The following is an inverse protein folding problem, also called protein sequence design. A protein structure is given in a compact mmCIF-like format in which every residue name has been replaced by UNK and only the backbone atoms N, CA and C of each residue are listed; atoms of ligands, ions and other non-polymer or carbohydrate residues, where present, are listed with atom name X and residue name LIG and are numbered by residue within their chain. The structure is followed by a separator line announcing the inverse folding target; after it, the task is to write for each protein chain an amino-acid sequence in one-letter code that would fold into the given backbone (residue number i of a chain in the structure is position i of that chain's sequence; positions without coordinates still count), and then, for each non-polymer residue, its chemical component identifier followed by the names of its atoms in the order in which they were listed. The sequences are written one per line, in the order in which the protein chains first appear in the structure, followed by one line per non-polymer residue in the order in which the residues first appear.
data_IF_783414991834
#
_entry.id   IF_783414991834
#
_cell.length_a   1.000
_cell.length_b   1.000
_cell.length_c   1.000
_cell.angle_alpha   90.00
_cell.angle_beta   90.00
_cell.angle_gamma   90.00
#
_symmetry.space_group_name_H-M   'P 1'
#
loop_
_entity.id
_entity.type
_entity.pdbx_description
1 polymer ?
#
# COMPACT_ATOMS: atom_id res chain seq x y z
N UNK A 1 14.03 34.97 -55.95
CA UNK A 1 14.80 34.75 -54.15
C UNK A 1 14.11 34.85 -53.29
N UNK A 2 12.99 33.43 -52.83
CA UNK A 2 13.45 32.52 -52.35
C UNK A 2 14.40 32.61 -51.53
N UNK A 3 14.42 32.79 -49.97
CA UNK A 3 14.80 33.02 -49.08
C UNK A 3 14.39 33.11 -47.77
N UNK A 4 13.07 33.55 -47.20
CA UNK A 4 12.67 33.85 -46.32
C UNK A 4 11.97 32.18 -45.90
N UNK A 5 11.59 31.21 -46.83
CA UNK A 5 10.58 29.96 -46.26
C UNK A 5 11.32 28.85 -45.47
N UNK A 6 13.13 29.40 -45.32
CA UNK A 6 14.29 27.90 -44.74
C UNK A 6 14.17 28.45 -43.99
N UNK A 7 13.52 29.56 -43.29
CA UNK A 7 14.43 29.52 -41.19
C UNK A 7 13.56 29.11 -40.65
N UNK A 8 11.97 29.08 -41.17
CA UNK A 8 11.03 29.18 -40.35
C UNK A 8 10.63 27.43 -40.09
N UNK A 9 11.22 26.74 -41.04
CA UNK A 9 10.77 25.52 -41.20
C UNK A 9 11.88 24.94 -40.34
N UNK A 10 13.00 25.01 -40.06
CA UNK A 10 13.82 24.56 -39.24
C UNK A 10 13.84 24.95 -37.90
N UNK A 11 13.19 26.36 -37.50
CA UNK A 11 12.71 26.85 -36.26
C UNK A 11 12.00 26.13 -35.78
N UNK A 12 10.92 25.55 -36.81
CA UNK A 12 9.98 24.92 -36.04
C UNK A 12 10.21 23.39 -35.62
N UNK A 13 10.86 22.54 -36.93
CA UNK A 13 11.97 21.63 -36.41
C UNK A 13 12.68 21.43 -35.03
N UNK A 14 13.33 22.66 -34.72
CA UNK A 14 14.12 22.46 -33.12
C UNK A 14 13.22 22.71 -32.33
N UNK A 15 12.06 23.52 -32.38
CA UNK A 15 11.41 23.49 -30.99
C UNK A 15 10.10 22.27 -30.76
N UNK A 16 10.39 21.71 -31.84
CA UNK A 16 8.89 19.96 -31.84
C UNK A 16 10.22 19.19 -31.02
N UNK A 17 11.53 19.28 -31.83
CA UNK A 17 12.50 18.81 -31.19
C UNK A 17 12.87 18.81 -29.44
N UNK A 18 12.88 19.92 -29.06
CA UNK A 18 13.47 20.06 -27.78
C UNK A 18 12.14 20.14 -27.02
N UNK A 19 10.55 20.23 -27.47
CA UNK A 19 9.32 19.87 -26.61
C UNK A 19 9.54 18.30 -26.47
N UNK A 20 9.87 17.53 -27.25
CA UNK A 20 10.11 16.17 -27.09
C UNK A 20 11.15 15.31 -26.09
N UNK A 21 12.33 16.40 -25.84
CA UNK A 21 13.50 16.60 -24.59
C UNK A 21 13.01 16.82 -23.53
N UNK A 22 11.45 17.57 -23.24
CA UNK A 22 11.28 17.62 -22.19
C UNK A 22 9.92 16.97 -22.12
N UNK A 23 9.70 15.57 -22.13
CA UNK A 23 9.22 15.26 -21.25
C UNK A 23 9.62 15.23 -19.67
N UNK A 24 9.16 16.03 -18.82
CA UNK A 24 9.71 14.76 -17.63
C UNK A 24 9.25 13.67 -17.31
N UNK A 25 9.97 12.56 -17.81
CA UNK A 25 9.65 11.47 -17.73
C UNK A 25 9.05 11.29 -15.99
N UNK A 26 7.81 11.56 -16.12
CA UNK A 26 7.18 11.17 -14.78
C UNK A 26 6.95 9.36 -15.21
N UNK A 27 8.07 8.53 -14.86
CA UNK A 27 8.26 7.50 -14.49
C UNK A 27 8.82 8.08 -12.62
N UNK A 28 8.25 8.70 -11.61
CA UNK A 28 7.82 7.56 -11.00
C UNK A 28 8.87 6.77 -9.79
N UNK A 29 9.44 7.70 -9.15
CA UNK A 29 10.35 6.95 -8.01
C UNK A 29 9.33 5.22 -7.81
N UNK A 30 10.13 4.60 -7.86
CA UNK A 30 9.63 3.27 -7.43
C UNK A 30 9.51 3.74 -5.52
N UNK A 31 8.31 4.23 -5.29
CA UNK A 31 8.43 4.27 -3.89
C UNK A 31 9.47 3.94 -2.95
N UNK A 32 10.54 4.72 -2.67
CA UNK A 32 11.20 4.17 -1.61
C UNK A 32 10.70 3.61 -0.76
N UNK A 33 10.48 1.76 0.28
CA UNK A 33 9.18 1.33 -0.49
C UNK A 33 8.28 1.31 0.38
N UNK A 34 8.47 2.36 2.05
CA UNK A 34 7.52 2.46 2.96
C UNK A 34 7.50 4.05 2.90
N UNK A 35 7.25 4.48 1.61
CA UNK A 35 7.00 6.25 1.57
C UNK A 35 5.61 6.56 1.58
N UNK A 36 4.99 7.50 2.19
CA UNK A 36 3.61 7.79 2.40
C UNK A 36 3.52 8.94 2.86
N UNK A 37 3.88 10.20 2.39
CA UNK A 37 3.98 11.47 2.87
C UNK A 37 2.59 12.03 3.27
N UNK A 38 2.53 12.62 4.50
CA UNK A 38 1.61 13.36 4.58
C UNK A 38 0.37 14.10 3.98
N UNK A 39 0.54 14.54 3.12
CA UNK A 39 -0.39 15.29 1.80
C UNK A 39 -1.22 13.89 0.85
N UNK A 40 -0.41 12.53 1.17
CA UNK A 40 -0.91 11.53 0.08
C UNK A 40 -1.72 10.88 1.13
N UNK A 41 -1.45 10.95 2.54
CA UNK A 41 -2.56 10.57 3.53
C UNK A 41 -3.54 10.27 3.91
N UNK A 42 -4.19 9.44 3.73
CA UNK A 42 -5.90 8.87 4.36
C UNK A 42 -5.80 8.11 5.58
N UNK A 43 -7.21 8.61 5.61
CA UNK A 43 -7.76 7.72 7.05
C UNK A 43 -9.12 6.93 6.63
N UNK A 44 -8.46 6.38 6.92
CA UNK A 44 -10.02 5.13 6.78
C UNK A 44 -10.54 4.56 8.12
N UNK A 45 -12.05 4.25 8.59
CA UNK A 45 -12.66 3.28 9.74
C UNK A 45 -12.82 1.97 9.39
N UNK A 46 -12.62 1.28 10.45
CA UNK A 46 -12.37 -0.44 10.06
C UNK A 46 -12.84 -0.82 11.31
N UNK A 47 -13.40 -2.16 11.07
CA UNK A 47 -14.01 -3.00 12.13
C UNK A 47 -12.98 -3.85 12.23
N UNK A 48 -12.79 -4.65 13.20
CA UNK A 48 -11.13 -5.67 13.39
C UNK A 48 -11.75 -6.62 14.43
N UNK A 49 -10.93 -7.71 14.82
CA UNK A 49 -11.41 -8.26 15.84
C UNK A 49 -9.70 -8.45 16.18
N UNK A 50 -9.60 -7.91 17.64
CA UNK A 50 -8.67 -7.95 18.48
C UNK A 50 -8.94 -8.76 19.63
N UNK A 51 -7.95 -10.16 20.20
CA UNK A 51 -8.27 -10.42 21.24
C UNK A 51 -9.86 -10.72 22.11
N UNK A 52 -10.39 -11.38 20.55
CA UNK A 52 -11.65 -11.84 20.75
C UNK A 52 -12.63 -10.73 20.64
N UNK A 53 -12.49 -9.79 20.78
CA UNK A 53 -13.41 -8.45 20.28
C UNK A 53 -13.43 -7.76 19.46
N UNK A 54 -14.62 -7.32 18.72
CA UNK A 54 -15.05 -6.79 17.50
C UNK A 54 -14.51 -4.91 18.38
N UNK A 55 -13.71 -4.32 17.42
CA UNK A 55 -13.11 -3.12 17.79
C UNK A 55 -13.19 -2.17 16.09
N UNK A 56 -13.25 -0.77 16.68
CA UNK A 56 -13.33 -0.42 15.21
C UNK A 56 -11.94 0.84 15.61
N UNK A 57 -11.21 0.43 14.86
CA UNK A 57 -9.60 1.40 14.60
C UNK A 57 -9.81 2.31 13.21
N UNK A 58 -9.08 3.38 13.48
CA UNK A 58 -8.40 4.22 12.18
C UNK A 58 -7.46 3.53 11.52
N UNK A 59 -7.33 3.84 10.51
CA UNK A 59 -6.01 3.39 9.78
C UNK A 59 -5.86 4.50 9.34
N UNK A 60 -4.00 5.00 8.97
CA UNK A 60 -3.49 6.53 8.24
C UNK A 60 -2.88 5.08 7.51
N UNK A 61 -3.27 5.80 6.08
CA UNK A 61 -2.37 4.54 4.77
C UNK A 61 -2.33 5.84 4.03
N UNK A 62 -1.70 5.28 2.37
CA UNK A 62 -1.36 5.91 1.33
C UNK A 62 -2.17 4.41 0.58
N UNK A 63 -2.67 5.36 -0.60
CA UNK A 63 -2.78 4.20 -1.71
C UNK A 63 -2.93 4.33 -2.87
N UNK A 64 -2.80 3.39 -3.83
CA UNK A 64 -2.76 3.45 -5.20
C UNK A 64 -3.87 2.45 -6.07
N UNK A 65 -4.70 3.05 -6.48
CA UNK A 65 -5.27 2.22 -7.04
C UNK A 65 -5.23 2.04 -8.95
N UNK A 66 -5.34 0.39 -9.42
CA UNK A 66 -5.58 0.56 -10.71
C UNK A 66 -6.00 -0.32 -11.22
N UNK A 67 -7.45 0.58 -11.98
CA UNK A 67 -8.60 -0.46 -12.87
C UNK A 67 -8.88 0.40 -13.87
N UNK A 68 -8.41 -0.55 -15.29
CA UNK A 68 -7.40 -1.85 -15.17
C UNK A 68 -6.31 -2.46 -14.18
N UNK A 69 -6.12 -3.28 -13.74
CA UNK A 69 -4.55 -4.07 -13.28
C UNK A 69 -3.57 -3.54 -14.48
N UNK A 70 -2.57 -2.53 -13.48
CA UNK A 70 -1.46 -2.43 -13.87
C UNK A 70 0.17 -3.14 -13.86
N UNK A 71 0.85 -3.61 -14.73
CA UNK A 71 2.26 -3.73 -14.63
C UNK A 71 2.83 -2.93 -13.78
N UNK A 72 3.81 -3.50 -12.66
CA UNK A 72 4.51 -2.99 -12.24
C UNK A 72 5.37 -3.15 -11.12
N UNK A 73 7.05 -2.85 -11.78
CA UNK A 73 8.03 -3.42 -11.47
C UNK A 73 8.35 -3.04 -10.08
N UNK A 74 8.15 -3.84 -8.94
CA UNK A 74 9.54 -3.61 -7.84
C UNK A 74 9.60 -4.43 -6.99
N UNK A 75 10.86 -4.86 -6.09
CA UNK A 75 11.33 -5.68 -5.81
C UNK A 75 10.84 -7.22 -5.04
N UNK A 76 9.39 -6.37 -4.79
CA UNK A 76 8.35 -7.64 -4.55
C UNK A 76 7.46 -7.74 -5.18
N UNK A 77 7.45 -7.50 -6.76
CA UNK A 77 6.89 -8.08 -7.88
C UNK A 77 7.54 -7.82 -9.14
N UNK A 78 8.66 -8.81 -8.43
CA UNK A 78 9.88 -9.43 -9.90
C UNK A 78 9.55 -9.72 -11.21
N UNK A 79 8.46 -10.55 -10.66
CA UNK A 79 7.91 -11.02 -12.54
C UNK A 79 6.84 -10.10 -12.60
N UNK A 80 6.05 -9.05 -12.68
CA UNK A 80 5.73 -7.76 -13.13
C UNK A 80 4.17 -7.96 -13.13
N UNK A 81 3.93 -8.74 -12.63
CA UNK A 81 2.19 -9.59 -12.58
C UNK A 81 1.70 -7.88 -12.32
N UNK A 82 0.46 -7.91 -12.89
CA UNK A 82 -0.75 -6.70 -13.00
C UNK A 82 -0.71 -6.51 -11.58
N UNK A 83 -0.54 -5.40 -10.75
CA UNK A 83 -1.70 -5.11 -9.92
C UNK A 83 -2.71 -3.96 -9.75
N UNK A 84 -3.79 -4.46 -8.83
CA UNK A 84 -4.91 -3.36 -8.57
C UNK A 84 -4.90 -2.90 -7.62
N UNK A 85 -4.03 -2.99 -6.52
CA UNK A 85 -3.63 -1.76 -5.69
C UNK A 85 -2.44 -1.60 -5.04
N UNK A 86 -1.98 -0.64 -4.55
CA UNK A 86 -0.88 -0.58 -3.48
C UNK A 86 -1.06 -0.14 -2.71
N UNK A 87 -0.98 -0.62 -1.45
CA UNK A 87 -1.44 0.30 -0.31
C UNK A 87 0.03 0.35 0.55
N UNK A 88 0.26 1.41 1.45
CA UNK A 88 1.47 1.73 2.58
C UNK A 88 0.34 2.39 3.75
N UNK A 89 0.38 1.23 4.94
CA UNK A 89 0.14 1.36 6.31
C UNK A 89 0.89 2.26 6.89
N UNK A 90 0.51 3.37 7.68
CA UNK A 90 1.60 3.99 8.19
C UNK A 90 1.20 4.50 9.66
N UNK A 91 -0.30 4.05 10.21
CA UNK A 91 -0.87 4.38 11.13
C UNK A 91 -2.03 4.02 11.72
N UNK A 92 -1.84 3.17 12.58
CA UNK A 92 -3.30 2.04 13.02
C UNK A 92 -3.24 2.59 14.59
N UNK A 93 -4.95 3.22 14.42
CA UNK A 93 -5.58 3.60 16.11
C UNK A 93 -6.31 2.71 16.93
N UNK A 94 -6.74 2.58 17.94
CA UNK A 94 -7.94 1.90 18.44
C UNK A 94 -9.22 3.30 18.57
N UNK A 95 -10.30 3.35 18.12
CA UNK A 95 -11.01 4.82 18.47
C UNK A 95 -12.43 4.34 19.33
N UNK A 96 -12.42 2.68 19.93
CA UNK A 96 -13.92 2.49 20.54
C UNK A 96 -14.03 2.74 21.85
N UNK A 97 -12.60 3.09 22.37
CA UNK A 97 -12.10 2.81 24.22
C UNK A 97 -12.49 1.78 24.40
N UNK A 98 -12.41 0.76 24.43
CA UNK A 98 -12.68 -0.59 24.79
C UNK A 98 -10.74 -1.04 25.44
N UNK A 99 -10.96 -2.14 25.87
CA UNK A 99 -9.65 -2.67 26.80
C UNK A 99 -8.36 -2.52 26.31
N UNK A 100 -7.06 -2.23 26.77
CA UNK A 100 -6.08 -1.74 26.56
C UNK A 100 -5.25 -2.92 25.61
N UNK A 101 -4.98 -3.04 24.22
CA UNK A 101 -4.24 -4.04 23.74
C UNK A 101 -2.29 -3.82 24.32
N UNK A 102 -2.17 -4.83 24.05
CA UNK A 102 -0.86 -5.01 24.65
C UNK A 102 0.42 -5.10 23.65
N UNK A 103 -0.08 -5.52 22.21
CA UNK A 103 0.59 -5.92 20.91
C UNK A 103 0.19 -4.97 19.48
N UNK A 104 1.36 -4.41 19.64
CA UNK A 104 1.67 -3.42 18.50
C UNK A 104 1.60 -4.50 17.09
N UNK A 105 1.85 -5.71 17.48
CA UNK A 105 1.93 -6.63 16.03
C UNK A 105 0.43 -7.18 15.34
N UNK A 106 -0.46 -7.37 16.80
CA UNK A 106 -2.21 -7.82 16.55
C UNK A 106 -2.34 -6.64 15.97
N UNK A 107 -1.98 -5.14 16.65
CA UNK A 107 -3.06 -3.87 15.62
C UNK A 107 -2.90 -3.76 14.36
N UNK A 108 -1.13 -4.06 13.94
CA UNK A 108 -0.97 -4.13 12.44
C UNK A 108 -1.95 -5.03 11.73
N UNK A 109 -1.29 -5.98 12.28
CA UNK A 109 -1.80 -7.68 11.85
C UNK A 109 -3.86 -7.29 11.36
N UNK A 110 -4.45 -6.93 12.40
CA UNK A 110 -5.98 -6.72 12.23
C UNK A 110 -5.87 -5.74 11.27
N UNK A 111 -5.18 -4.67 10.81
CA UNK A 111 -5.77 -3.35 10.14
C UNK A 111 -5.22 -4.04 8.72
N UNK A 112 -4.50 -4.76 8.58
CA UNK A 112 -4.16 -5.49 6.85
C UNK A 112 -5.09 -6.47 6.73
N UNK A 113 -5.49 -7.47 7.76
CA UNK A 113 -6.69 -8.45 7.28
C UNK A 113 -8.28 -7.60 7.02
N UNK A 114 -8.74 -6.74 7.73
CA UNK A 114 -9.68 -5.65 7.65
C UNK A 114 -9.67 -4.58 6.25
N UNK A 115 -8.37 -4.51 5.82
CA UNK A 115 -8.09 -3.56 4.50
C UNK A 115 -8.31 -4.95 3.59
N UNK A 116 -7.89 -5.82 3.86
CA UNK A 116 -7.92 -7.09 2.52
C UNK A 116 -9.62 -7.46 1.88
N UNK A 117 -9.55 -7.81 0.79
CA UNK A 117 -10.27 -7.60 0.11
C UNK A 117 -11.81 -9.19 0.95
N UNK A 118 -11.32 -9.97 0.80
CA UNK A 118 -11.77 -11.07 1.28
C UNK A 118 -12.32 -11.12 2.84
N UNK A 119 -11.85 -10.04 3.75
CA UNK A 119 -12.46 -9.72 5.01
C UNK A 119 -13.41 -8.52 4.92
N UNK A 120 -13.50 -8.15 3.91
CA UNK A 120 -14.25 -6.43 3.72
C UNK A 120 -14.95 -6.20 2.77
N UNK A 121 -15.57 -7.27 2.16
CA UNK A 121 -16.22 -7.34 1.03
C UNK A 121 -15.87 -6.23 0.20
N UNK A 122 -14.91 -6.09 -0.30
CA UNK A 122 -14.15 -5.24 -1.49
C UNK A 122 -14.26 -3.47 -1.03
N UNK A 123 -14.65 -3.11 0.23
CA UNK A 123 -14.97 -1.87 0.87
C UNK A 123 -13.94 -0.99 1.14
N UNK A 124 -12.96 -1.42 1.06
CA UNK A 124 -11.54 -0.42 1.07
C UNK A 124 -10.85 -0.10 0.13
N UNK A 125 -11.48 -1.06 -1.35
CA UNK A 125 -10.95 -1.03 -2.26
C UNK A 125 -12.30 0.25 -3.29
N UNK A 126 -12.03 1.08 -4.44
CA UNK A 126 -12.75 1.57 -4.82
C UNK A 126 -13.26 0.66 -5.90
N UNK A 127 -14.84 0.47 -6.14
CA UNK A 127 -15.37 -0.41 -7.27
C UNK A 127 -15.05 -0.13 -8.76
N UNK A 128 -13.96 -1.27 -8.74
CA UNK A 128 -13.77 -1.55 -10.16
C UNK A 128 -14.83 -1.94 -11.08
N UNK A 129 -15.13 -1.16 -12.29
CA UNK A 129 -16.14 -1.42 -13.19
C UNK A 129 -15.82 -3.15 -13.49
N UNK A 130 -14.66 -3.82 -13.79
CA UNK A 130 -14.47 -4.76 -13.99
C UNK A 130 -13.03 -5.70 -13.04
N UNK A 131 -13.26 -6.39 -12.07
CA UNK A 131 -12.17 -6.52 -11.13
C UNK A 131 -11.67 -7.70 -11.59
N UNK A 132 -10.82 -7.51 -12.82
CA UNK A 132 -10.67 -9.58 -13.35
C UNK A 132 -9.96 -9.83 -11.90
N UNK A 133 -10.73 -10.79 -12.15
CA UNK A 133 -9.95 -12.04 -10.81
C UNK A 133 -9.28 -12.78 -11.48
N UNK A 134 -7.91 -13.04 -10.85
CA UNK A 134 -7.31 -12.84 -9.36
C UNK A 134 -6.88 -10.91 -9.21
N UNK A 135 -7.51 -10.77 -8.01
CA UNK A 135 -7.14 -9.64 -7.69
C UNK A 135 -5.89 -9.43 -7.22
N UNK A 136 -4.37 -8.57 -7.59
CA UNK A 136 -3.57 -9.05 -7.02
C UNK A 136 -3.20 -7.24 -6.18
N UNK A 137 -2.81 -7.77 -4.82
CA UNK A 137 -2.49 -6.41 -4.03
C UNK A 137 -1.55 -6.43 -2.76
N UNK A 138 -0.37 -5.32 -3.73
CA UNK A 138 0.61 -5.22 -2.64
C UNK A 138 0.43 -4.41 -1.56
N UNK A 139 0.89 -4.97 -0.28
CA UNK A 139 0.32 -3.65 0.68
C UNK A 139 1.56 -4.01 1.67
N UNK A 140 2.52 -2.69 1.88
CA UNK A 140 3.64 -2.48 2.47
C UNK A 140 3.24 -1.87 4.54
N UNK A 141 3.89 -2.23 5.08
CA UNK A 141 4.09 -2.16 6.36
C UNK A 141 5.43 -1.23 7.22
N UNK A 142 5.40 -0.93 8.03
CA UNK A 142 6.86 -0.13 8.84
C UNK A 142 6.88 -1.83 9.35
N UNK A 143 8.18 -1.80 9.29
CA UNK A 143 8.86 -3.01 10.57
C UNK A 143 8.70 -2.22 11.70
N UNK A 144 9.34 -0.88 12.02
CA UNK A 144 9.50 -0.52 13.34
C UNK A 144 8.92 0.53 13.37
N UNK A 145 7.94 0.27 14.54
CA UNK A 145 6.82 1.28 14.65
C UNK A 145 7.27 1.76 16.31
N UNK A 146 6.36 2.84 16.79
CA UNK A 146 6.31 3.24 18.01
C UNK A 146 4.96 2.83 18.48
N UNK A 147 4.74 2.17 19.50
CA UNK A 147 3.54 1.62 20.60
C UNK A 147 3.26 3.09 21.80
N UNK A 148 1.69 3.65 21.54
CA UNK A 148 1.56 4.10 22.75
C UNK A 148 0.07 3.60 23.46
N UNK A 149 0.39 2.65 24.06
CA UNK A 149 -0.24 2.05 24.82
C UNK A 149 -1.85 3.17 25.29
N UNK A 150 -1.42 3.61 26.15
CA UNK A 150 -2.53 5.03 26.60
C UNK A 150 -3.40 5.45 25.38
N UNK A 151 -3.05 6.05 24.31
CA UNK A 151 -3.64 6.39 22.92
C UNK A 151 -3.98 5.10 22.36
N UNK A 152 -3.30 3.98 22.39
CA UNK A 152 -3.90 2.83 21.89
C UNK A 152 -3.36 2.83 20.18
N UNK A 153 -2.14 3.42 19.99
CA UNK A 153 -2.11 3.63 18.57
C UNK A 153 -0.60 3.04 18.23
N UNK A 154 -0.60 2.59 17.39
CA UNK A 154 0.76 2.46 16.79
C UNK A 154 1.22 3.39 15.25
N UNK A 155 2.00 3.42 15.40
CA UNK A 155 2.50 4.44 13.88
C UNK A 155 4.39 3.81 13.70
N UNK A 156 4.42 4.15 12.47
CA UNK A 156 6.25 3.92 11.58
C UNK A 156 7.02 5.01 12.39
N UNK A 157 8.02 4.67 13.04
CA UNK A 157 9.10 5.61 13.34
C UNK A 157 9.36 5.75 11.43
N UNK A 158 10.63 7.06 12.30
CA UNK A 158 11.27 7.79 11.29
C UNK A 158 12.00 6.99 10.25
N UNK A 159 12.45 6.97 8.82
CA UNK A 159 13.25 6.23 8.12
C UNK A 159 13.09 4.25 8.53
N UNK A 160 11.66 3.32 8.82
CA UNK A 160 11.74 2.83 9.24
C UNK A 160 12.01 1.44 8.05
N UNK A 161 12.67 0.05 8.21
CA UNK A 161 12.28 -0.34 7.03
C UNK A 161 11.28 -1.08 7.08
N UNK A 162 11.18 -1.57 5.99
CA UNK A 162 10.01 -2.06 5.17
C UNK A 162 8.92 -3.68 5.17
N UNK A 163 8.28 -3.89 5.43
CA UNK A 163 7.76 -5.90 5.27
C UNK A 163 6.31 -5.21 3.80
N UNK A 164 7.01 -6.00 2.63
CA UNK A 164 6.03 -5.73 1.55
C UNK A 164 5.67 -6.73 1.36
N UNK A 165 3.93 -7.40 1.17
CA UNK A 165 3.43 -8.48 0.52
C UNK A 165 2.64 -8.69 -0.74
N UNK A 166 2.97 -9.13 -1.69
CA UNK A 166 1.75 -9.30 -2.92
C UNK A 166 1.00 -10.13 -2.56
N UNK A 167 0.09 -10.26 -2.61
CA UNK A 167 -0.83 -11.24 -2.28
C UNK A 167 -2.13 -11.25 -3.52
N UNK A 168 -2.57 -12.14 -3.51
CA UNK A 168 -3.56 -12.24 -4.29
C UNK A 168 -4.81 -12.84 -3.95
N UNK A 169 -6.19 -12.63 -4.13
CA UNK A 169 -7.72 -12.60 -3.94
C UNK A 169 -8.13 -13.51 -5.22
N UNK A 170 -8.53 -14.52 -4.77
CA UNK A 170 -9.58 -15.11 -5.68
C UNK A 170 -11.06 -15.95 -5.20
N UNK A 171 -11.61 -15.21 -6.08
CA UNK A 171 -13.19 -15.85 -5.68
C UNK A 171 -13.67 -17.05 -6.43
N UNK A 172 -13.79 -17.74 -5.72
CA UNK A 172 -14.22 -19.05 -6.13
C UNK A 172 -15.29 -19.56 -6.98
N UNK A 173 -16.01 -20.50 -7.58
CA UNK A 173 -17.46 -20.68 -7.91
C UNK A 173 -18.26 -20.95 -7.27
N UNK A 174 -18.31 -21.16 -5.73
CA UNK A 174 -18.78 -21.85 -4.51
C UNK A 174 -19.18 -20.07 -3.87
N UNK A 175 -18.39 -18.90 -4.52
CA UNK A 175 -18.62 -17.78 -4.01
C UNK A 175 -17.42 -17.55 -2.27
N UNK A 176 -16.79 -18.25 -2.57
CA UNK A 176 -15.72 -18.67 -1.35
C UNK A 176 -14.18 -17.75 -1.45
N UNK A 177 -14.25 -16.80 -0.81
CA UNK A 177 -12.52 -15.63 -1.15
C UNK A 177 -11.40 -16.38 -0.66
N UNK A 178 -10.37 -17.04 -1.40
CA UNK A 178 -9.33 -17.43 -1.15
C UNK A 178 -8.63 -16.08 -1.22
N UNK A 179 -7.02 -15.98 -0.02
CA UNK A 179 -6.23 -15.31 -0.09
C UNK A 179 -5.27 -16.22 0.17
N UNK A 180 -4.00 -15.41 -1.41
CA UNK A 180 -2.68 -16.55 -1.23
C UNK A 180 -1.36 -15.20 -1.04
N UNK A 181 -0.86 -15.58 -0.74
CA UNK A 181 0.23 -14.62 -0.67
C UNK A 181 1.47 -15.28 -1.70
N UNK A 182 1.80 -14.18 -2.89
CA UNK A 182 2.26 -14.63 -3.70
C UNK A 182 4.02 -14.40 -2.99
N UNK A 183 4.55 -13.33 -2.72
CA UNK A 183 5.56 -13.18 -2.06
C UNK A 183 5.48 -11.98 -0.47
N UNK A 184 6.33 -12.22 0.23
CA UNK A 184 7.34 -11.55 1.19
C UNK A 184 8.85 -11.02 1.09
N UNK A 185 8.53 -10.06 1.14
CA UNK A 185 9.64 -9.00 0.80
C UNK A 185 9.85 -8.20 2.12
N UNK A 186 10.66 -8.57 3.13
CA UNK A 186 11.37 -7.96 4.52
C UNK A 186 12.65 -7.53 4.63
N UNK A 187 12.68 -5.96 4.89
CA UNK A 187 13.75 -5.30 4.79
C UNK A 187 14.61 -6.05 6.14
N UNK A 188 15.80 -6.16 5.64
CA UNK A 188 16.50 -7.05 7.23
C UNK A 188 17.24 -5.77 7.91
N UNK A 189 17.09 -4.29 7.64
CA UNK A 189 17.66 -3.48 8.34
C UNK A 189 17.41 -3.46 9.80
N UNK A 190 18.15 -2.66 10.63
CA UNK A 190 17.54 -2.94 11.50
C UNK A 190 16.47 -1.49 12.43
N UNK A 191 16.25 -1.84 13.71
CA UNK A 191 15.68 -0.43 13.85
C UNK A 191 16.06 0.67 14.22
N UNK A 192 15.67 2.20 13.63
CA UNK A 192 16.61 3.02 13.76
C UNK A 192 16.90 3.80 15.41
N UNK A 193 15.97 3.86 15.85
CA UNK A 193 16.11 3.71 17.46
C UNK A 193 15.56 2.80 18.82
N UNK A 194 15.93 2.81 19.86
CA UNK A 194 15.61 1.43 20.95
C UNK A 194 14.44 1.66 21.02
N UNK A 195 14.03 2.98 21.06
CA UNK A 195 12.44 2.97 21.71
C UNK A 195 11.14 2.56 19.98
N UNK A 196 11.92 1.92 19.19
CA UNK A 196 11.42 1.51 18.14
C UNK A 196 11.28 0.26 18.22
N UNK A 197 9.79 -0.60 18.41
CA UNK A 197 9.79 -1.87 18.66
C UNK A 197 9.62 -2.57 17.05
N UNK A 198 9.94 -3.97 17.02
CA UNK A 198 10.78 -4.52 15.41
C UNK A 198 9.49 -5.57 15.16
N UNK A 199 8.35 -5.02 14.22
CA UNK A 199 7.29 -6.01 14.24
C UNK A 199 7.73 -7.32 13.28
N UNK A 200 6.81 -8.25 13.42
CA UNK A 200 7.49 -9.51 12.27
C UNK A 200 6.98 -9.29 10.94
N UNK A 201 7.92 -9.56 9.77
CA UNK A 201 7.28 -9.69 8.29
C UNK A 201 6.32 -10.51 7.89
N UNK A 202 4.95 -10.57 8.46
CA UNK A 202 4.42 -11.52 8.17
C UNK A 202 2.93 -11.26 7.56
N UNK A 203 2.33 -11.83 6.82
CA UNK A 203 0.79 -11.61 6.45
C UNK A 203 -0.26 -12.79 7.04
N UNK A 204 -0.95 -11.65 7.78
CA UNK A 204 -2.32 -12.40 8.80
C UNK A 204 -3.53 -12.40 7.92
N UNK A 205 -4.03 -13.62 7.66
CA UNK A 205 -5.26 -14.66 7.06
C UNK A 205 -6.27 -14.51 7.88
N UNK A 206 -6.65 -14.13 8.91
CA UNK A 206 -7.48 -14.81 9.52
C UNK A 206 -8.94 -13.41 9.68
N UNK A 207 -9.66 -13.34 9.14
CA UNK A 207 -11.03 -12.53 9.06
C UNK A 207 -11.50 -12.21 10.01
N UNK A 208 -12.64 -11.69 10.70
CA UNK A 208 -13.14 -11.06 11.87
C UNK A 208 -14.63 -11.94 11.07
N UNK A 209 -15.09 -13.03 11.89
CA UNK A 209 -16.45 -13.56 12.00
C UNK A 209 -17.55 -12.67 12.96
#
# INVERSE_FOLDING_TARGET
MSRERSFLGVLICTLLLTACLFHPGSRASAQVICDCPPDQMRDVTLRVCIGGANRTIVVSYCNTNYCPPQPDVQPCNPDNLPINARTVIRKVCIVDGGPALASAQDLMDAAIVAMSICCNDYQFFPPCEDPQAPFHWIVTIPLCVQFDAAAQCVWACDDSPCCTHLVRFTQTASGTCETRILKTCDDQRDCPTADCIRLACRYPVKCCL
#
